data_IF_380847581913
#
_entry.id   IF_380847581913
#
_cell.length_a   1.000
_cell.length_b   1.000
_cell.length_c   1.000
_cell.angle_alpha   90.00
_cell.angle_beta   90.00
_cell.angle_gamma   90.00
#
_symmetry.space_group_name_H-M   'P 1'
#
loop_
_entity.id
_entity.type
_entity.pdbx_description
1 polymer ?
#
# COMPACT_ATOMS: atom_id res chain seq x y z
N UNK A 1 17.86 18.06 23.46
CA UNK A 1 17.71 17.47 22.24
C UNK A 1 17.85 18.78 21.19
N UNK A 2 19.10 18.12 20.02
CA UNK A 2 19.08 19.30 18.86
C UNK A 2 18.12 19.03 18.34
N UNK A 3 17.91 20.85 17.37
CA UNK A 3 16.86 20.59 16.90
C UNK A 3 16.39 20.03 15.52
N UNK A 4 17.53 19.53 14.96
CA UNK A 4 17.44 18.78 13.76
C UNK A 4 17.14 17.22 14.07
N UNK A 5 17.13 16.76 14.93
CA UNK A 5 17.33 15.39 15.83
C UNK A 5 15.70 15.26 16.43
N UNK A 6 15.51 16.75 16.73
CA UNK A 6 13.47 16.46 17.19
C UNK A 6 12.76 16.67 15.89
N UNK A 7 12.99 17.67 14.78
CA UNK A 7 12.31 17.59 13.70
C UNK A 7 12.50 16.22 12.74
N UNK A 8 13.63 15.48 12.90
CA UNK A 8 13.45 13.88 12.81
C UNK A 8 12.80 12.77 13.10
N UNK A 9 12.37 13.09 14.75
CA UNK A 9 11.21 12.40 15.27
C UNK A 9 10.18 13.11 15.75
N UNK A 10 9.90 14.13 15.09
CA UNK A 10 8.48 14.75 14.97
C UNK A 10 8.33 14.22 13.49
N UNK A 11 8.78 13.56 12.37
CA UNK A 11 8.30 13.37 11.43
C UNK A 11 8.00 11.36 11.29
N UNK A 12 8.92 11.30 11.73
CA UNK A 12 8.33 9.62 12.41
C UNK A 12 7.28 9.38 13.07
N UNK A 13 6.96 10.50 13.82
CA UNK A 13 5.68 10.40 15.06
C UNK A 13 4.52 10.75 13.90
N UNK A 14 4.69 11.69 13.12
CA UNK A 14 3.59 12.19 11.99
C UNK A 14 3.23 11.22 11.08
N UNK A 15 4.28 9.92 10.42
CA UNK A 15 4.62 8.69 10.13
C UNK A 15 4.08 8.20 10.53
N UNK A 16 4.06 7.39 12.23
CA UNK A 16 3.30 6.44 12.49
C UNK A 16 2.28 6.58 13.21
N UNK A 17 1.39 8.05 13.05
CA UNK A 17 0.21 8.28 13.91
C UNK A 17 -1.03 8.08 12.80
N UNK A 18 -1.76 7.20 13.57
CA UNK A 18 -3.42 6.91 12.92
C UNK A 18 -3.99 8.29 12.70
N UNK A 19 -3.45 9.29 13.02
CA UNK A 19 -4.19 10.49 13.34
C UNK A 19 -3.64 11.66 13.65
N UNK A 20 -3.99 12.41 13.72
CA UNK A 20 -3.50 14.37 13.65
C UNK A 20 -2.90 14.14 15.48
N UNK A 21 -1.60 14.94 15.36
CA UNK A 21 -0.86 14.83 16.52
C UNK A 21 -0.91 16.21 16.73
N UNK A 22 -1.13 16.53 18.25
CA UNK A 22 -1.29 17.81 18.40
C UNK A 22 0.20 18.46 19.06
N UNK A 23 0.05 19.77 18.62
CA UNK A 23 1.53 20.34 18.75
C UNK A 23 2.03 20.56 20.41
N UNK A 24 1.12 20.57 21.38
CA UNK A 24 1.19 20.60 22.85
C UNK A 24 1.61 18.92 23.05
N UNK A 25 0.60 18.05 22.68
CA UNK A 25 1.43 16.37 22.99
C UNK A 25 3.07 16.88 22.41
N UNK A 26 3.81 17.06 21.42
CA UNK A 26 4.68 17.04 20.84
C UNK A 26 5.77 18.07 21.71
N UNK A 27 5.07 18.95 22.18
CA UNK A 27 6.06 19.82 23.04
C UNK A 27 6.13 19.45 24.00
N UNK A 28 5.38 18.30 24.98
CA UNK A 28 5.54 17.92 25.65
C UNK A 28 6.54 16.54 26.20
N UNK A 29 6.05 15.93 24.97
CA UNK A 29 6.92 14.40 24.27
C UNK A 29 8.64 14.99 24.65
N UNK A 30 8.70 15.93 23.60
CA UNK A 30 10.03 16.79 23.66
C UNK A 30 10.69 17.57 24.33
N UNK A 31 10.18 18.00 25.37
CA UNK A 31 10.62 18.71 26.84
C UNK A 31 10.41 20.05 26.08
N UNK A 32 9.56 20.72 24.68
CA UNK A 32 9.74 21.75 24.58
C UNK A 32 9.14 22.94 24.63
N UNK A 33 8.81 24.65 24.14
CA UNK A 33 7.46 24.83 23.89
C UNK A 33 6.73 24.40 22.76
N UNK A 34 5.61 24.83 22.55
CA UNK A 34 4.63 24.60 21.92
C UNK A 34 5.28 25.49 20.53
N UNK A 35 5.50 27.03 21.02
CA UNK A 35 6.42 27.64 19.69
C UNK A 35 7.18 27.03 18.94
N UNK A 36 8.08 25.80 19.73
CA UNK A 36 9.25 25.87 19.50
C UNK A 36 8.77 24.45 18.16
N UNK A 37 7.83 23.61 18.67
CA UNK A 37 6.95 22.51 17.66
C UNK A 37 6.19 23.41 16.69
N UNK A 38 5.71 24.27 16.64
CA UNK A 38 5.03 25.35 15.32
C UNK A 38 6.42 25.73 14.40
N UNK A 39 7.76 25.83 14.62
CA UNK A 39 8.25 26.84 13.88
C UNK A 39 8.96 25.39 13.58
N UNK A 40 9.19 24.27 14.40
CA UNK A 40 10.08 23.18 13.46
C UNK A 40 9.37 22.69 12.12
N UNK A 41 7.76 22.58 12.53
CA UNK A 41 6.89 22.19 11.65
C UNK A 41 7.05 23.11 10.22
N UNK A 42 6.84 24.25 10.39
CA UNK A 42 7.28 25.32 9.40
C UNK A 42 8.57 25.47 8.45
N UNK A 43 9.82 24.82 9.31
CA UNK A 43 10.98 24.30 8.88
C UNK A 43 10.83 23.09 8.30
N UNK A 44 9.57 22.03 8.42
CA UNK A 44 9.62 20.83 7.67
C UNK A 44 8.80 21.06 6.11
N UNK A 45 8.09 21.95 6.11
CA UNK A 45 7.40 22.33 4.91
C UNK A 45 7.67 23.31 4.44
N UNK A 46 8.78 24.06 4.92
CA UNK A 46 10.07 24.63 4.07
C UNK A 46 11.07 23.73 2.82
N UNK A 47 10.94 22.90 3.79
CA UNK A 47 11.82 21.40 3.25
C UNK A 47 10.95 20.70 2.03
N UNK A 48 9.51 20.97 1.70
CA UNK A 48 8.71 20.57 0.72
C UNK A 48 7.75 18.86 1.38
N UNK A 49 8.10 18.79 2.28
CA UNK A 49 7.22 17.98 3.17
C UNK A 49 6.01 18.45 3.58
N UNK A 50 4.84 17.81 3.14
CA UNK A 50 3.33 18.33 3.13
C UNK A 50 3.01 17.88 4.58
N UNK A 51 2.90 18.72 5.12
CA UNK A 51 2.06 18.86 6.46
C UNK A 51 0.79 19.29 6.69
N UNK A 52 -0.40 19.27 6.81
CA UNK A 52 -1.58 19.79 7.11
C UNK A 52 -1.86 20.27 8.82
N UNK A 53 -2.47 21.21 8.71
CA UNK A 53 -2.60 22.05 9.73
C UNK A 53 -4.07 21.28 10.24
N UNK A 54 -5.13 20.44 11.12
CA UNK A 54 -5.59 20.36 11.30
C UNK A 54 -6.31 21.05 12.80
N UNK A 55 -7.63 21.33 13.15
CA UNK A 55 -8.09 21.62 14.59
C UNK A 55 -7.71 20.91 15.73
N UNK A 56 -7.39 19.71 15.47
CA UNK A 56 -7.14 18.68 16.56
C UNK A 56 -5.43 18.42 16.35
N UNK A 57 -4.78 18.82 15.77
CA UNK A 57 -3.47 19.11 15.03
C UNK A 57 -2.79 18.81 14.04
N UNK A 58 -1.77 18.40 13.84
CA UNK A 58 -0.77 18.06 12.61
C UNK A 58 -0.76 17.02 11.79
N UNK A 59 -0.79 16.61 10.83
CA UNK A 59 -0.81 14.98 9.87
C UNK A 59 0.11 15.66 8.88
N UNK A 60 0.82 14.36 8.61
CA UNK A 60 1.68 14.40 7.71
C UNK A 60 0.57 14.11 6.40
N UNK A 61 0.87 15.10 5.23
CA UNK A 61 -0.06 14.38 4.28
C UNK A 61 0.40 13.13 3.26
N UNK A 62 -0.06 12.01 3.54
CA UNK A 62 0.44 11.34 2.82
C UNK A 62 -0.35 11.94 1.12
N UNK A 63 0.71 11.30 0.34
CA UNK A 63 0.43 11.90 -1.01
C UNK A 63 -0.89 10.84 -1.56
N UNK A 64 -1.83 11.43 -2.59
CA UNK A 64 -2.95 10.63 -2.73
C UNK A 64 -1.70 9.08 -3.58
N UNK A 65 -2.10 8.22 -3.09
CA UNK A 65 -1.56 7.18 -3.69
C UNK A 65 -2.01 6.68 -5.08
N UNK A 66 -2.06 6.72 -5.97
CA UNK A 66 -2.23 5.78 -7.57
C UNK A 66 -2.92 4.45 -7.06
N UNK A 67 -4.05 4.17 -7.63
CA UNK A 67 -4.64 2.86 -7.69
C UNK A 67 -4.36 1.93 -8.99
N UNK A 68 -4.68 0.90 -9.30
CA UNK A 68 -4.40 0.22 -10.30
C UNK A 68 -5.07 -0.93 -10.53
N UNK A 69 -5.98 -1.99 -10.88
CA UNK A 69 -6.30 -3.54 -10.99
C UNK A 69 -5.49 -3.74 -11.95
N UNK A 70 -4.74 -4.53 -11.69
CA UNK A 70 -4.69 -5.92 -12.63
C UNK A 70 -4.95 -7.34 -12.31
N UNK A 71 -5.24 -7.82 -13.79
CA UNK A 71 -5.62 -9.09 -13.71
C UNK A 71 -4.70 -9.90 -14.04
N UNK A 72 -4.73 -11.05 -13.57
CA UNK A 72 -3.59 -11.50 -13.44
C UNK A 72 -3.71 -13.58 -13.61
N UNK A 73 -2.68 -14.41 -14.45
CA UNK A 73 -2.83 -15.48 -14.16
C UNK A 73 -1.09 -16.02 -14.20
N UNK A 74 -1.21 -17.07 -12.89
CA UNK A 74 -0.03 -17.82 -13.14
C UNK A 74 0.03 -19.00 -12.11
N UNK A 75 0.95 -20.12 -12.08
CA UNK A 75 0.66 -21.00 -11.51
C UNK A 75 1.39 -20.89 -9.75
N UNK A 76 0.72 -21.57 -9.02
CA UNK A 76 1.04 -22.04 -7.41
C UNK A 76 2.02 -21.16 -7.64
N UNK A 77 3.69 -21.54 -7.73
CA UNK A 77 5.13 -21.76 -7.78
C UNK A 77 5.54 -20.22 -8.25
N UNK A 78 4.43 -19.76 -9.00
CA UNK A 78 4.88 -18.50 -9.52
C UNK A 78 4.22 -16.84 -8.93
N UNK A 79 3.46 -17.56 -7.77
CA UNK A 79 2.45 -16.67 -6.57
C UNK A 79 3.81 -15.32 -6.23
N UNK A 80 4.86 -16.02 -5.27
CA UNK A 80 5.83 -15.83 -4.67
C UNK A 80 6.42 -14.71 -5.70
N UNK A 81 7.18 -14.63 -7.00
CA UNK A 81 7.68 -13.92 -8.07
C UNK A 81 6.96 -12.64 -8.58
N UNK A 82 5.37 -12.74 -8.81
CA UNK A 82 4.44 -12.07 -9.10
C UNK A 82 4.42 -10.78 -7.38
N UNK A 83 4.25 -11.23 -6.56
CA UNK A 83 4.17 -10.57 -5.41
C UNK A 83 5.58 -9.56 -5.20
N UNK A 84 6.39 -10.02 -4.84
CA UNK A 84 8.02 -9.64 -5.20
C UNK A 84 8.39 -8.63 -6.05
N UNK A 85 7.59 -8.93 -7.64
CA UNK A 85 7.94 -8.07 -8.55
C UNK A 85 7.34 -6.64 -8.15
N UNK A 86 6.06 -6.85 -7.47
CA UNK A 86 5.29 -5.22 -7.62
C UNK A 86 5.73 -4.74 -6.05
N UNK A 87 6.69 -5.49 -5.34
CA UNK A 87 7.05 -5.05 -3.87
C UNK A 87 8.23 -4.59 -4.50
N UNK A 88 8.82 -4.85 -4.87
CA UNK A 88 10.19 -4.63 -4.99
C UNK A 88 10.50 -2.84 -5.77
N UNK A 89 9.30 -2.86 -6.97
CA UNK A 89 9.08 -1.35 -7.59
C UNK A 89 8.27 -0.36 -6.65
N UNK A 90 8.39 -1.03 -5.21
CA UNK A 90 7.26 0.01 -4.47
C UNK A 90 5.86 -0.22 -4.09
N UNK A 91 5.26 -0.92 -4.98
CA UNK A 91 3.31 -1.19 -5.16
C UNK A 91 3.57 -2.00 -3.72
N UNK A 92 2.50 -1.90 -3.16
CA UNK A 92 1.80 -2.62 -2.47
C UNK A 92 0.28 -3.52 -2.82
N UNK A 93 0.07 -4.15 -2.67
CA UNK A 93 -0.97 -4.95 -2.85
C UNK A 93 -2.15 -5.49 -2.08
N UNK A 94 -3.01 -4.20 -2.28
CA UNK A 94 -4.19 -4.00 -1.07
C UNK A 94 -5.10 -5.34 -1.09
N UNK A 95 -5.65 -6.56 -1.95
CA UNK A 95 -6.41 -7.76 -1.90
C UNK A 95 -6.01 -8.22 -2.91
N UNK A 96 -6.74 -9.79 -2.98
CA UNK A 96 -7.00 -10.60 -4.38
C UNK A 96 -8.33 -10.66 -4.52
N UNK A 97 -8.77 -11.16 -5.68
CA UNK A 97 -10.02 -11.32 -5.69
C UNK A 97 -10.51 -11.78 -7.20
N UNK A 98 -11.46 -12.58 -7.14
CA UNK A 98 -11.88 -13.56 -8.22
C UNK A 98 -13.36 -12.89 -8.81
N UNK A 99 -13.46 -12.74 -10.28
CA UNK A 99 -14.93 -13.46 -10.14
C UNK A 99 -15.65 -14.88 -10.17
N UNK A 100 -16.35 -15.23 -9.79
CA UNK A 100 -17.13 -16.08 -9.81
C UNK A 100 -18.83 -16.17 -11.17
N UNK A 101 -18.62 -17.16 -11.55
CA UNK A 101 -20.27 -16.59 -12.24
C UNK A 101 -21.08 -16.77 -11.48
N UNK A 102 -21.67 -17.63 -10.58
CA UNK A 102 -21.64 -17.73 -9.34
C UNK A 102 -21.97 -16.91 -8.22
N UNK A 103 -21.05 -16.93 -7.74
CA UNK A 103 -21.14 -16.07 -6.45
C UNK A 103 -20.82 -14.61 -6.92
N UNK A 104 -20.26 -13.94 -7.59
CA UNK A 104 -20.47 -12.53 -7.81
C UNK A 104 -18.06 -12.80 -7.78
N UNK A 105 -18.26 -11.39 -7.05
CA UNK A 105 -16.71 -11.20 -6.20
C UNK A 105 -16.65 -11.60 -5.03
N UNK A 106 -15.69 -12.28 -5.26
CA UNK A 106 -14.52 -13.11 -3.86
C UNK A 106 -13.58 -12.52 -3.70
N UNK A 107 -13.37 -12.16 -2.48
CA UNK A 107 -12.36 -11.14 -2.13
C UNK A 107 -11.81 -11.38 -0.71
N UNK A 108 -10.19 -11.24 -0.88
CA UNK A 108 -9.48 -10.96 0.63
C UNK A 108 -8.44 -10.52 0.83
N UNK A 109 -8.48 -9.29 1.81
CA UNK A 109 -7.52 -8.50 1.64
C UNK A 109 -6.23 -9.13 2.08
N UNK A 110 -5.05 -8.57 1.64
CA UNK A 110 -3.61 -8.93 1.26
C UNK A 110 -2.81 -8.11 2.89
N UNK A 111 -3.36 -6.42 1.99
CA UNK A 111 -2.25 -5.50 2.42
C UNK A 111 -0.73 -5.62 2.41
N UNK A 112 -0.16 -6.61 1.26
CA UNK A 112 1.21 -6.76 1.53
C UNK A 112 2.52 -5.48 0.77
N UNK A 113 3.01 -5.32 1.84
CA UNK A 113 3.56 -4.05 1.09
C UNK A 113 5.88 -4.71 1.09
N UNK A 114 6.11 -5.54 1.78
CA UNK A 114 7.24 -5.49 1.86
C UNK A 114 7.65 -7.66 1.31
N UNK A 115 8.60 -8.03 1.43
CA UNK A 115 8.92 -9.15 1.15
C UNK A 115 8.72 -9.87 2.41
N UNK A 116 8.67 -9.50 3.96
CA UNK A 116 8.59 -10.38 5.10
C UNK A 116 6.92 -10.50 4.96
N UNK A 117 5.81 -9.59 4.63
CA UNK A 117 4.61 -9.70 4.07
C UNK A 117 4.10 -10.98 3.00
N UNK A 118 5.02 -10.80 2.13
CA UNK A 118 5.18 -12.11 0.98
C UNK A 118 5.20 -13.52 1.71
N UNK A 119 5.95 -13.46 2.83
CA UNK A 119 6.49 -14.73 3.26
C UNK A 119 5.78 -15.14 4.34
N UNK A 120 5.01 -14.18 4.85
CA UNK A 120 3.79 -14.58 5.60
C UNK A 120 2.71 -15.17 5.09
N UNK A 121 2.56 -14.38 4.27
CA UNK A 121 0.96 -14.63 3.20
C UNK A 121 1.32 -16.55 2.54
N UNK A 122 2.41 -16.20 2.43
CA UNK A 122 3.17 -17.62 1.40
C UNK A 122 2.71 -18.71 2.71
N UNK A 123 3.44 -18.62 3.66
CA UNK A 123 3.82 -19.81 4.83
C UNK A 123 2.03 -19.96 5.39
N UNK A 124 1.25 -19.22 5.48
CA UNK A 124 -0.16 -19.47 6.00
C UNK A 124 -0.77 -20.02 4.70
N UNK A 125 -1.04 -19.70 3.67
CA UNK A 125 -1.18 -20.81 2.88
C UNK A 125 -0.54 -22.30 2.29
N UNK A 126 0.57 -22.48 2.41
CA UNK A 126 1.33 -23.91 2.78
C UNK A 126 1.11 -24.21 3.96
N UNK A 127 0.66 -23.78 4.88
CA UNK A 127 0.08 -24.34 6.45
C UNK A 127 -1.10 -25.28 6.30
N UNK A 128 -1.40 -25.51 5.30
CA UNK A 128 -2.45 -26.15 4.33
C UNK A 128 -4.53 -25.96 4.79
N UNK A 129 -4.29 -25.23 5.48
CA UNK A 129 -5.71 -24.64 5.77
C UNK A 129 -6.68 -23.88 5.23
N UNK A 130 -5.72 -23.84 4.09
CA UNK A 130 -6.46 -22.59 2.97
C UNK A 130 -5.82 -22.86 1.65
N UNK A 131 -6.33 -22.46 0.65
CA UNK A 131 -5.78 -22.97 -0.85
C UNK A 131 -6.04 -20.99 -1.46
N UNK A 132 -5.52 -21.69 -2.66
CA UNK A 132 -5.51 -20.26 -3.21
C UNK A 132 -6.61 -20.04 -3.36
N UNK A 133 -7.11 -18.44 -3.71
CA UNK A 133 -8.63 -17.69 -4.26
C UNK A 133 -8.77 -18.24 -5.93
N UNK A 134 -7.25 -17.97 -6.55
CA UNK A 134 -7.65 -18.13 -7.86
C UNK A 134 -7.50 -19.44 -8.36
N UNK A 135 -7.87 -20.74 -7.38
CA UNK A 135 -8.33 -22.12 -7.76
C UNK A 135 -9.42 -22.61 -8.43
N UNK A 136 -10.45 -21.30 -8.08
CA UNK A 136 -12.12 -21.12 -8.12
C UNK A 136 -12.27 -20.77 -9.22
N UNK A 137 -11.03 -20.14 -9.79
CA UNK A 137 -11.58 -19.45 -11.25
C UNK A 137 -10.68 -19.86 -12.10
N UNK A 138 -9.70 -21.06 -11.94
CA UNK A 138 -8.76 -21.49 -13.41
C UNK A 138 -7.42 -20.99 -13.29
N UNK A 139 -6.84 -20.29 -12.27
CA UNK A 139 -5.93 -19.35 -12.14
C UNK A 139 -6.02 -18.10 -12.14
N UNK A 140 -7.23 -17.92 -12.70
CA UNK A 140 -7.67 -16.08 -12.98
C UNK A 140 -7.88 -16.03 -12.33
N UNK A 141 -7.11 -14.62 -11.86
CA UNK A 141 -7.23 -13.76 -10.18
C UNK A 141 -6.79 -12.07 -10.83
N UNK A 142 -7.08 -11.15 -9.66
CA UNK A 142 -6.80 -9.67 -9.65
C UNK A 142 -6.73 -9.04 -8.76
N UNK A 143 -5.23 -8.07 -8.54
CA UNK A 143 -4.98 -7.62 -7.82
C UNK A 143 -4.92 -6.18 -7.87
N UNK A 144 -5.92 -5.07 -6.85
CA UNK A 144 -5.99 -4.36 -6.41
C UNK A 144 -4.61 -3.55 -5.94
N UNK A 145 -3.61 -2.38 -6.70
CA UNK A 145 -2.34 -1.98 -6.29
C UNK A 145 -2.20 -0.78 -6.35
N UNK A 146 -1.46 -0.17 -4.94
CA UNK A 146 -1.34 0.89 -5.16
C UNK A 146 0.06 1.20 -5.18
N UNK A 147 0.23 2.70 -5.36
CA UNK A 147 1.90 3.29 -5.94
C UNK A 147 1.71 4.73 -4.97
N UNK A 148 2.85 4.93 -5.30
CA UNK A 148 3.17 6.53 -5.10
C UNK A 148 3.07 7.52 -6.39
N UNK A 149 3.06 7.24 -7.63
CA UNK A 149 2.85 7.43 -8.42
C UNK A 149 1.88 6.58 -9.71
N UNK A 150 1.51 6.90 -10.85
CA UNK A 150 0.87 6.22 -11.46
C UNK A 150 2.52 5.62 -12.46
N UNK A 151 3.22 6.53 -12.35
CA UNK A 151 4.68 6.13 -13.39
C UNK A 151 4.61 4.74 -12.72
N UNK A 152 4.91 4.64 -11.27
CA UNK A 152 5.44 2.82 -10.81
C UNK A 152 4.02 2.33 -11.18
N UNK A 153 3.15 2.60 -11.12
CA UNK A 153 1.64 1.25 -11.42
C UNK A 153 2.03 0.94 -13.32
N UNK A 154 2.53 2.09 -14.11
CA UNK A 154 2.95 1.85 -15.36
C UNK A 154 4.20 0.89 -15.20
N UNK A 155 4.99 0.92 -14.81
CA UNK A 155 6.28 -0.02 -14.69
C UNK A 155 6.12 -1.30 -14.45
N UNK A 156 5.27 -1.17 -13.24
CA UNK A 156 4.56 -2.62 -12.56
C UNK A 156 4.19 -3.51 -13.75
N UNK A 157 3.22 -2.28 -14.64
CA UNK A 157 1.92 -3.55 -15.57
C UNK A 157 3.32 -3.97 -16.06
N UNK A 158 4.22 -2.98 -16.93
CA UNK A 158 5.29 -3.83 -18.44
C UNK A 158 5.51 -4.87 -17.50
N UNK A 159 6.30 -5.06 -15.98
CA UNK A 159 7.33 -5.89 -15.36
C UNK A 159 6.10 -6.94 -15.71
N UNK A 160 5.19 -7.33 -14.99
CA UNK A 160 4.27 -8.10 -14.82
C UNK A 160 3.68 -8.49 -16.57
N UNK A 161 3.51 -7.76 -17.52
CA UNK A 161 3.59 -7.89 -18.59
C UNK A 161 4.93 -8.99 -19.60
N UNK A 162 5.80 -8.44 -19.34
CA UNK A 162 6.88 -9.39 -19.33
C UNK A 162 7.49 -10.45 -19.03
N UNK A 163 7.08 -11.51 -17.19
CA UNK A 163 6.89 -12.23 -17.46
C UNK A 163 6.02 -12.90 -17.32
N UNK A 164 4.98 -12.66 -18.23
CA UNK A 164 3.80 -13.08 -18.71
C UNK A 164 2.50 -13.27 -17.66
N UNK A 165 2.56 -12.52 -16.27
CA UNK A 165 1.55 -12.63 -15.63
C UNK A 165 0.18 -12.29 -15.95
N UNK A 166 0.31 -10.93 -16.59
CA UNK A 166 -1.33 -10.39 -17.45
C UNK A 166 -1.85 -11.15 -18.50
N UNK A 167 -3.03 -10.95 -17.99
CA UNK A 167 -4.25 -11.89 -18.47
C UNK A 167 -5.22 -11.08 -19.23
N UNK A 168 -5.79 -11.32 -20.43
CA UNK A 168 -6.25 -10.58 -21.17
C UNK A 168 -7.75 -10.55 -20.17
N UNK A 169 -8.86 -9.20 -20.44
CA UNK A 169 -10.36 -9.56 -19.74
C UNK A 169 -11.14 -10.89 -20.93
N UNK A 170 -11.90 -11.36 -20.07
CA UNK A 170 -13.13 -11.96 -20.48
C UNK A 170 -14.44 -11.37 -20.55
N UNK A 171 -15.15 -11.39 -21.45
CA UNK A 171 -16.20 -11.47 -22.18
C UNK A 171 -17.51 -10.72 -20.84
N UNK A 172 -17.16 -11.82 -19.83
CA UNK A 172 -17.85 -11.86 -18.45
C UNK A 172 -17.74 -10.54 -17.71
N UNK A 173 -16.38 -9.96 -17.92
CA UNK A 173 -15.78 -9.43 -16.87
C UNK A 173 -16.34 -7.93 -17.04
N UNK A 174 -16.79 -7.15 -16.12
CA UNK A 174 -17.07 -5.43 -16.08
C UNK A 174 -15.75 -4.89 -16.72
N UNK A 175 -16.32 -3.25 -17.56
CA UNK A 175 -15.03 -3.03 -18.22
C UNK A 175 -14.62 -2.07 -17.31
N UNK A 176 -15.12 -1.66 -15.91
CA UNK A 176 -14.52 -0.67 -14.84
C UNK A 176 -14.31 -1.95 -13.86
N UNK A 177 -13.31 -2.03 -13.41
CA UNK A 177 -12.63 -2.87 -12.19
C UNK A 177 -12.22 -2.26 -10.97
N UNK A 178 -13.08 -2.26 -10.33
CA UNK A 178 -12.88 -1.68 -8.74
C UNK A 178 -13.21 -2.59 -8.02
N UNK A 179 -12.13 -2.98 -6.79
CA UNK A 179 -12.14 -3.43 -5.43
C UNK A 179 -13.16 -2.68 -4.34
N UNK A 180 -14.77 -3.01 -4.21
CA UNK A 180 -15.73 -2.37 -3.52
C UNK A 180 -15.03 -2.22 -1.88
#
# INVERSE_FOLDING_TARGET
MKGQERRENILKLLKSADGPVSAGSMAELYGVSRQIIVSDIARLRDKGIAISSLSRGYVLEQKPRCEKVFKVIHSDEDSEKELNLIVELNGEVKDVFVYHKFYGIVSAKMDIKTKKDIKLYLSNIASGKSSHLKNVTSGYHYHTVTADSDEILEEIEEKLWENGFLAKLKEYEPREIKAE
#
